data_IF_051880017338
#
_entry.id   IF_051880017338
#
_cell.length_a   1.000
_cell.length_b   1.000
_cell.length_c   1.000
_cell.angle_alpha   90.00
_cell.angle_beta   90.00
_cell.angle_gamma   90.00
#
_symmetry.space_group_name_H-M   'P 1'
#
loop_
_entity.id
_entity.type
_entity.pdbx_description
1 polymer ?
#
# COMPACT_ATOMS: atom_id res chain seq x y z
N UNK A 1 -8.44 14.84 -15.32
CA UNK A 1 -7.11 15.25 -15.65
C UNK A 1 -6.17 14.45 -15.84
N UNK A 2 -5.36 15.17 -16.31
CA UNK A 2 -4.10 14.05 -16.92
C UNK A 2 -3.00 14.08 -15.70
N UNK A 3 -2.60 12.28 -16.03
CA UNK A 3 -1.45 12.38 -15.41
C UNK A 3 -0.05 13.35 -15.24
N UNK A 4 -0.12 13.78 -16.75
CA UNK A 4 1.14 14.61 -16.69
C UNK A 4 0.66 16.00 -15.64
N UNK A 5 -0.20 16.56 -15.92
CA UNK A 5 -0.87 17.54 -14.70
C UNK A 5 -0.74 17.37 -13.52
N UNK A 6 -0.57 16.00 -12.84
CA UNK A 6 -0.98 15.84 -11.46
C UNK A 6 0.62 15.25 -11.75
N UNK A 7 1.55 15.02 -12.48
CA UNK A 7 2.53 14.84 -11.36
C UNK A 7 3.62 16.32 -11.76
N UNK A 8 3.66 17.46 -12.35
CA UNK A 8 3.73 18.55 -12.23
C UNK A 8 3.16 19.28 -11.17
N UNK A 9 1.87 19.45 -10.96
CA UNK A 9 1.56 19.99 -9.69
C UNK A 9 2.17 19.32 -8.40
N UNK A 10 2.28 17.86 -8.35
CA UNK A 10 3.04 17.21 -7.44
C UNK A 10 4.58 17.77 -7.14
N UNK A 11 4.94 17.88 -8.69
CA UNK A 11 6.68 17.93 -8.52
C UNK A 11 6.66 19.67 -8.00
N UNK A 12 5.67 20.19 -7.96
CA UNK A 12 5.88 21.91 -7.40
C UNK A 12 5.92 22.00 -5.90
N UNK A 13 4.64 21.08 -5.32
CA UNK A 13 4.33 20.87 -4.15
C UNK A 13 5.90 20.50 -3.27
N UNK A 14 5.92 19.23 -3.80
CA UNK A 14 7.36 18.55 -3.49
C UNK A 14 8.43 19.47 -3.25
N UNK A 15 9.12 20.08 -4.28
CA UNK A 15 9.93 21.43 -4.12
C UNK A 15 9.83 22.43 -3.61
N UNK A 16 8.48 22.87 -3.32
CA UNK A 16 8.18 23.95 -2.32
C UNK A 16 8.87 23.44 -1.17
N UNK A 17 7.88 21.96 -0.42
CA UNK A 17 8.20 21.48 0.93
C UNK A 17 9.97 21.41 1.31
N UNK A 18 10.26 21.00 -0.10
CA UNK A 18 12.12 20.74 0.15
C UNK A 18 12.44 22.38 0.19
N UNK A 19 12.16 23.41 -0.03
CA UNK A 19 12.76 24.25 -0.12
C UNK A 19 12.35 24.90 1.69
N UNK A 20 11.19 24.79 1.92
CA UNK A 20 11.01 25.24 3.49
C UNK A 20 11.83 24.15 4.68
N UNK A 21 12.70 23.18 4.29
CA UNK A 21 13.45 22.12 4.89
C UNK A 21 12.97 21.48 5.55
N UNK A 22 11.93 20.77 5.24
CA UNK A 22 10.86 20.07 6.05
C UNK A 22 11.65 18.39 5.79
N UNK A 23 12.12 17.47 7.11
CA UNK A 23 13.56 16.57 7.48
C UNK A 23 12.54 15.18 6.30
N UNK A 24 11.22 14.93 6.22
CA UNK A 24 10.55 13.66 5.51
C UNK A 24 8.85 14.06 4.78
N UNK A 25 9.45 14.17 3.35
CA UNK A 25 8.43 14.28 2.63
C UNK A 25 7.45 12.69 2.38
N UNK A 26 5.97 12.53 2.52
CA UNK A 26 5.38 11.63 2.28
C UNK A 26 4.63 11.64 1.44
N UNK A 27 4.97 10.99 0.12
CA UNK A 27 3.96 11.47 -1.05
C UNK A 27 2.80 10.42 -1.25
N UNK A 28 1.95 10.68 -0.59
CA UNK A 28 0.52 9.81 -0.37
C UNK A 28 -0.42 9.44 -1.84
N UNK A 29 0.18 8.72 -2.84
CA UNK A 29 -0.90 8.39 -3.50
C UNK A 29 -1.30 7.14 -4.09
N UNK A 30 -2.21 7.03 -4.39
CA UNK A 30 -2.52 5.60 -5.43
C UNK A 30 -2.38 5.22 -6.04
N UNK A 31 -1.44 6.36 -7.28
CA UNK A 31 -0.96 6.20 -8.67
C UNK A 31 0.61 6.01 -8.80
N UNK A 32 1.34 5.61 -9.84
CA UNK A 32 2.61 5.35 -9.57
C UNK A 32 2.90 6.78 -10.71
N UNK A 33 3.07 7.59 -9.88
CA UNK A 33 3.70 8.91 -10.13
C UNK A 33 5.38 8.72 -10.01
N UNK A 34 6.22 9.41 -10.90
CA UNK A 34 7.39 9.16 -11.27
C UNK A 34 8.15 10.69 -11.40
N UNK A 35 9.81 10.42 -11.11
CA UNK A 35 10.29 11.17 -11.70
C UNK A 35 10.69 12.70 -10.49
N UNK A 36 10.52 12.44 -9.12
CA UNK A 36 10.70 13.28 -8.14
C UNK A 36 11.99 13.15 -7.57
N UNK A 37 12.41 14.65 -7.38
CA UNK A 37 13.31 14.39 -6.36
C UNK A 37 13.84 15.29 -5.42
N UNK A 38 14.18 15.38 -4.21
CA UNK A 38 14.54 16.29 -3.18
C UNK A 38 16.19 16.68 -3.35
N UNK A 39 16.30 17.86 -2.56
CA UNK A 39 17.87 18.40 -2.25
C UNK A 39 18.03 18.33 -0.75
N UNK A 40 16.76 18.37 0.21
CA UNK A 40 16.44 18.46 1.83
C UNK A 40 16.43 17.49 2.13
N UNK A 41 15.27 17.09 1.59
CA UNK A 41 13.97 16.48 2.52
C UNK A 41 14.09 14.90 1.71
N UNK A 42 14.15 13.75 2.74
CA UNK A 42 13.94 12.51 2.47
C UNK A 42 12.65 12.49 1.73
N UNK A 43 12.39 11.82 0.40
CA UNK A 43 11.16 11.81 0.13
C UNK A 43 10.64 10.06 0.19
N UNK A 44 9.59 9.78 0.53
CA UNK A 44 9.17 8.83 1.11
C UNK A 44 7.70 8.73 -0.37
N UNK A 45 8.26 7.07 -1.16
CA UNK A 45 7.17 7.37 -1.83
C UNK A 45 6.88 6.00 -1.78
N UNK A 46 5.13 5.38 -1.43
CA UNK A 46 5.36 4.05 -0.83
C UNK A 46 4.65 3.00 -1.64
N UNK A 47 4.57 3.83 -3.00
CA UNK A 47 4.41 2.88 -4.33
C UNK A 47 5.93 2.29 -5.07
N UNK A 48 7.05 2.77 -4.60
CA UNK A 48 8.05 2.21 -4.54
C UNK A 48 9.06 1.67 -3.43
N UNK A 49 8.54 2.27 -2.21
CA UNK A 49 8.87 1.01 -1.34
C UNK A 49 8.25 -0.39 -0.86
N UNK A 50 6.96 -0.19 -1.13
CA UNK A 50 5.86 -1.44 -0.35
C UNK A 50 6.37 -2.44 -1.32
N UNK A 51 6.57 -2.37 -2.36
CA UNK A 51 6.28 -4.11 -3.15
C UNK A 51 7.48 -4.35 -3.24
N UNK A 52 8.72 -4.06 -3.21
CA UNK A 52 10.10 -4.49 -3.06
C UNK A 52 10.26 -5.31 -1.39
N UNK A 53 9.74 -4.01 -0.26
CA UNK A 53 9.37 -4.64 1.12
C UNK A 53 8.86 -5.65 0.98
N UNK A 54 7.57 -5.79 0.81
CA UNK A 54 6.42 -7.15 0.78
C UNK A 54 7.09 -8.28 -0.10
N UNK A 55 7.65 -8.24 -1.12
CA UNK A 55 8.06 -9.29 -1.84
C UNK A 55 9.78 -9.90 -0.74
N UNK A 56 10.28 -8.79 -0.24
CA UNK A 56 11.31 -9.33 0.33
C UNK A 56 11.03 -10.16 1.72
N UNK A 57 9.85 -9.91 2.58
CA UNK A 57 9.38 -10.28 3.49
C UNK A 57 8.37 -11.76 3.12
N UNK A 58 7.81 -11.77 1.75
CA UNK A 58 6.82 -13.03 1.85
C UNK A 58 7.41 -14.31 0.80
N UNK A 59 8.92 -13.89 0.94
CA UNK A 59 9.75 -14.91 -0.33
C UNK A 59 8.93 -16.58 0.31
N UNK A 60 8.62 -17.10 -0.71
CA UNK A 60 8.18 -18.48 -0.71
C UNK A 60 6.28 -18.53 0.04
N UNK A 61 6.07 -17.70 0.35
CA UNK A 61 4.61 -17.42 0.52
C UNK A 61 3.64 -17.10 -0.41
N UNK A 62 2.65 -17.03 -0.62
CA UNK A 62 1.53 -16.86 -1.10
C UNK A 62 0.84 -15.73 -0.75
N UNK A 63 0.37 -14.40 -1.00
CA UNK A 63 -0.16 -13.48 -1.03
C UNK A 63 -1.29 -13.16 -1.73
N UNK A 64 -2.19 -13.03 -0.65
CA UNK A 64 -3.64 -12.20 -1.01
C UNK A 64 -3.64 -10.87 -0.52
N UNK A 65 -3.97 -10.37 -1.77
CA UNK A 65 -3.86 -8.57 -1.50
C UNK A 65 -5.69 -8.12 -1.32
N UNK A 66 -5.68 -7.94 -0.57
CA UNK A 66 -7.34 -6.68 -0.18
C UNK A 66 -7.35 -5.69 -0.79
N UNK A 67 -8.43 -5.27 -1.77
CA UNK A 67 -8.38 -3.88 -2.40
C UNK A 67 -9.77 -3.64 -2.12
N UNK A 68 -10.07 -2.04 -2.67
CA UNK A 68 -11.21 -1.27 -2.28
C UNK A 68 -12.71 -1.81 -3.31
N UNK A 69 -11.77 -1.57 -4.15
CA UNK A 69 -12.66 -1.64 -5.67
C UNK A 69 -12.00 -1.88 -6.48
N UNK A 70 -12.97 -2.44 -8.23
CA UNK A 70 -12.29 -3.67 -8.85
C UNK A 70 -11.68 -2.60 -9.88
N UNK A 71 -11.83 -1.08 -10.05
CA UNK A 71 -11.19 -0.41 -10.63
C UNK A 71 -9.80 -0.12 -10.62
N UNK A 72 -8.95 -0.31 -9.57
CA UNK A 72 -8.10 -0.16 -9.51
C UNK A 72 -7.12 -1.23 -9.37
N UNK A 73 -7.72 -2.87 -9.90
CA UNK A 73 -7.37 -4.08 -9.84
C UNK A 73 -6.17 -3.92 -11.20
N UNK A 74 -6.12 -3.54 -12.58
CA UNK A 74 -5.12 -3.26 -13.39
C UNK A 74 -3.61 -2.76 -12.80
N UNK A 75 -3.87 -1.67 -11.89
CA UNK A 75 -2.93 -0.64 -11.20
C UNK A 75 -2.41 -1.86 -10.10
N UNK A 76 -2.99 -2.43 -9.22
CA UNK A 76 -2.21 -3.64 -8.39
C UNK A 76 -1.87 -4.36 -9.34
N UNK A 77 -2.24 -5.26 -10.00
CA UNK A 77 -1.45 -5.98 -10.93
C UNK A 77 -0.08 -5.85 -11.63
N UNK A 78 0.00 -4.79 -12.01
CA UNK A 78 1.19 -3.99 -12.23
C UNK A 78 1.85 -3.53 -11.02
N UNK A 79 1.59 -3.05 -9.93
CA UNK A 79 2.31 -2.76 -8.73
C UNK A 79 2.93 -4.04 -8.14
N UNK A 80 2.30 -4.97 -8.23
CA UNK A 80 3.04 -6.66 -7.17
C UNK A 80 3.52 -7.46 -8.66
N UNK A 81 4.02 -6.57 -9.42
CA UNK A 81 4.85 -7.84 -10.79
C UNK A 81 6.13 -8.48 -9.67
N UNK A 82 6.51 -7.55 -8.73
CA UNK A 82 8.28 -8.04 -8.66
C UNK A 82 7.68 -9.03 -7.57
N UNK A 83 6.68 -9.99 -6.54
CA UNK A 83 6.21 -10.85 -6.39
C UNK A 83 6.96 -12.10 -7.27
N UNK A 84 7.73 -13.04 -6.67
CA UNK A 84 7.64 -14.25 -7.30
C UNK A 84 6.62 -15.06 -7.22
N UNK A 85 5.31 -15.28 -6.73
CA UNK A 85 4.24 -15.40 -7.24
C UNK A 85 3.66 -14.33 -7.47
N UNK A 86 2.47 -14.97 -8.16
CA UNK A 86 1.34 -13.77 -8.16
C UNK A 86 0.37 -13.75 -7.36
N UNK A 87 -0.09 -12.88 -6.74
CA UNK A 87 -1.04 -12.77 -5.61
C UNK A 87 -2.39 -12.93 -6.16
N UNK A 88 -2.92 -13.90 -4.98
CA UNK A 88 -4.54 -13.40 -5.53
C UNK A 88 -5.25 -11.95 -4.83
N UNK A 89 -6.37 -11.94 -5.36
CA UNK A 89 -6.85 -10.57 -4.86
C UNK A 89 -8.39 -10.66 -4.50
N UNK A 90 -8.81 -10.30 -3.75
CA UNK A 90 -9.89 -9.92 -3.33
C UNK A 90 -10.42 -8.71 -3.05
N UNK A 91 -11.54 -8.24 -2.78
CA UNK A 91 -12.50 -6.81 -2.54
C UNK A 91 -13.41 -7.03 -1.38
N UNK A 92 -12.90 -5.37 -1.09
CA UNK A 92 -13.35 -5.33 0.55
C UNK A 92 -13.36 -3.36 0.51
N UNK A 93 -14.43 -3.22 0.63
CA UNK A 93 -14.24 -1.39 0.57
C UNK A 93 -14.00 -0.85 2.43
N UNK A 94 -12.95 -0.43 2.55
CA UNK A 94 -12.84 0.12 3.67
C UNK A 94 -13.62 1.33 3.85
N UNK A 95 -14.51 1.53 3.04
CA UNK A 95 -15.19 2.89 3.21
C UNK A 95 -16.84 2.85 3.41
N UNK A 96 -17.39 1.75 2.44
CA UNK A 96 -18.69 1.59 2.38
C UNK A 96 -18.90 -0.16 2.79
N UNK A 97 -18.17 -0.88 3.09
CA UNK A 97 -18.25 -2.34 3.28
C UNK A 97 -18.15 -2.87 4.88
N UNK A 98 -18.82 -3.45 5.60
CA UNK A 98 -18.75 -4.21 7.06
C UNK A 98 -17.46 -5.27 7.14
N UNK A 99 -17.29 -5.20 8.21
CA UNK A 99 -16.07 -6.44 9.06
C UNK A 99 -16.48 -7.49 8.11
N UNK A 100 -17.42 -8.13 8.28
CA UNK A 100 -18.30 -9.36 7.57
C UNK A 100 -17.42 -8.97 6.00
N UNK A 101 -17.91 -8.27 5.21
CA UNK A 101 -17.21 -8.62 3.94
C UNK A 101 -16.00 -8.70 3.89
N UNK A 102 -14.95 -7.63 4.68
CA UNK A 102 -13.58 -8.05 4.97
C UNK A 102 -13.06 -9.36 4.94
N UNK A 103 -13.88 -10.10 6.29
CA UNK A 103 -13.73 -11.23 7.01
C UNK A 103 -13.49 -12.26 5.50
N UNK A 104 -14.72 -11.92 4.30
CA UNK A 104 -15.41 -12.95 3.54
C UNK A 104 -14.50 -12.68 2.54
N UNK A 105 -13.85 -11.89 2.12
CA UNK A 105 -12.31 -11.45 1.51
C UNK A 105 -11.64 -12.46 1.61
N UNK A 106 -10.86 -12.21 2.94
CA UNK A 106 -10.11 -12.95 3.98
C UNK A 106 -10.16 -14.39 3.80
N UNK A 107 -11.31 -15.30 3.63
CA UNK A 107 -11.34 -16.01 4.17
C UNK A 107 -11.26 -17.02 2.29
N UNK A 108 -11.95 -16.09 1.36
CA UNK A 108 -12.13 -16.57 0.19
C UNK A 108 -10.38 -16.77 -0.42
N UNK A 109 -9.59 -15.67 -0.10
CA UNK A 109 -7.78 -15.69 -0.06
C UNK A 109 -7.52 -16.48 0.59
N UNK A 110 -7.60 -16.99 1.45
CA UNK A 110 -7.17 -18.43 2.10
C UNK A 110 -7.55 -19.73 1.72
N UNK A 111 -9.28 -19.59 1.01
CA UNK A 111 -9.37 -20.72 0.56
C UNK A 111 -8.54 -21.26 -0.97
N UNK A 112 -8.34 -20.08 -1.53
CA UNK A 112 -7.19 -20.05 -2.67
C UNK A 112 -5.44 -20.61 -2.27
N UNK A 113 -5.53 -20.22 -0.96
CA UNK A 113 -4.47 -20.87 -0.95
C UNK A 113 -3.42 -19.39 -0.30
N UNK A 114 -3.52 -18.53 -0.32
CA UNK A 114 -3.22 -17.25 0.17
C UNK A 114 -2.66 -17.66 2.20
N UNK A 115 -1.57 -17.63 2.69
CA UNK A 115 -0.93 -17.62 3.79
C UNK A 115 -0.44 -16.17 4.43
N UNK A 116 -0.55 -14.99 3.45
CA UNK A 116 -0.04 -13.92 4.09
C UNK A 116 -1.63 -12.69 3.51
N UNK A 117 -1.87 -12.06 4.20
CA UNK A 117 -2.47 -10.85 3.58
C UNK A 117 -2.19 -9.73 3.79
N UNK A 118 -1.80 -8.89 2.87
CA UNK A 118 -2.02 -7.36 2.22
C UNK A 118 -3.05 -6.57 2.24
N UNK A 119 -3.51 -5.52 3.21
CA UNK A 119 -4.03 -4.42 3.03
C UNK A 119 -3.87 -3.59 2.11
N UNK A 120 -4.05 -2.81 1.25
CA UNK A 120 -3.28 -2.01 0.20
C UNK A 120 -4.46 -0.55 -0.27
N UNK A 121 -4.79 -0.19 0.61
CA UNK A 121 -5.33 1.14 0.11
C UNK A 121 -5.20 2.35 1.65
N UNK A 122 -5.54 3.66 1.52
CA UNK A 122 -5.41 4.24 2.49
C UNK A 122 -6.18 4.36 3.10
N UNK A 123 -7.24 4.04 2.93
CA UNK A 123 -8.75 3.60 3.63
C UNK A 123 -8.47 2.48 4.86
N UNK A 124 -7.79 1.43 5.05
CA UNK A 124 -7.63 0.81 5.30
C UNK A 124 -6.47 0.99 6.85
N UNK A 125 -6.83 0.44 8.02
CA UNK A 125 -6.42 1.00 9.24
C UNK A 125 -6.44 0.28 10.21
N UNK A 126 -5.49 -0.21 11.28
CA UNK A 126 -5.28 -1.42 12.06
C UNK A 126 -6.82 -2.09 12.88
N UNK A 127 -7.40 -1.04 12.52
CA UNK A 127 -9.42 -2.24 12.66
C UNK A 127 -9.25 -3.22 12.15
N UNK A 128 -9.14 -3.05 11.31
CA UNK A 128 -9.23 -4.05 9.48
C UNK A 128 -8.28 -5.17 9.95
N UNK A 129 -6.95 -4.78 9.74
CA UNK A 129 -6.26 -5.70 10.06
C UNK A 129 -6.50 -6.66 11.27
N UNK A 130 -6.43 -5.95 12.56
CA UNK A 130 -6.96 -6.62 13.54
C UNK A 130 -8.07 -7.79 13.62
N UNK A 131 -9.28 -7.03 13.26
CA UNK A 131 -10.41 -8.24 12.63
C UNK A 131 -9.68 -9.27 11.91
N UNK A 132 -9.13 -9.19 11.16
CA UNK A 132 -8.28 -10.41 9.93
C UNK A 132 -7.59 -10.93 10.81
N UNK A 133 -6.67 -10.42 11.54
CA UNK A 133 -5.86 -11.11 11.98
C UNK A 133 -6.26 -12.38 13.44
N UNK A 134 -7.19 -11.70 13.87
CA UNK A 134 -8.00 -12.49 15.34
C UNK A 134 -9.05 -13.73 14.32
N UNK A 135 -9.61 -13.62 13.63
CA UNK A 135 -10.24 -14.26 13.01
C UNK A 135 -9.39 -15.28 12.07
N UNK A 136 -8.91 -15.16 11.37
CA UNK A 136 -8.20 -16.19 10.39
C UNK A 136 -6.54 -16.28 10.81
N UNK A 137 -6.24 -16.02 11.65
CA UNK A 137 -5.12 -16.01 12.44
C UNK A 137 -3.86 -16.80 11.71
N UNK A 138 -3.44 -15.49 10.56
CA UNK A 138 -2.52 -15.25 9.58
C UNK A 138 -1.81 -13.88 9.70
N UNK A 139 -0.61 -13.97 9.36
CA UNK A 139 -0.41 -12.33 9.17
C UNK A 139 -0.64 -11.27 8.02
N UNK A 140 -0.79 -10.18 8.35
CA UNK A 140 -1.56 -9.02 7.74
C UNK A 140 -0.98 -8.22 7.68
N UNK A 141 0.00 -7.40 6.52
CA UNK A 141 0.44 -6.22 6.06
C UNK A 141 -0.87 -5.20 6.10
N UNK A 142 -0.87 -4.33 6.76
CA UNK A 142 -0.91 -3.21 6.43
C UNK A 142 0.09 -1.83 6.07
N UNK A 143 -0.35 -1.18 4.46
CA UNK A 143 1.02 -0.51 3.75
C UNK A 143 0.80 0.43 4.61
N UNK A 144 -0.14 0.99 4.98
CA UNK A 144 0.09 2.67 6.05
C UNK A 144 0.65 2.70 6.67
N UNK A 145 0.71 1.65 8.13
CA UNK A 145 1.24 1.12 8.56
C UNK A 145 3.26 1.14 8.71
N UNK A 146 3.25 0.39 7.37
CA UNK A 146 4.60 0.28 7.05
C UNK A 146 5.27 1.39 6.74
N UNK A 147 4.57 2.27 5.70
CA UNK A 147 5.14 3.56 5.93
C UNK A 147 5.55 4.60 6.61
N UNK A 148 4.71 4.56 7.39
CA UNK A 148 4.14 5.44 8.62
C UNK A 148 5.12 5.00 9.66
N UNK A 149 5.59 4.10 10.10
CA UNK A 149 6.67 3.30 10.76
C UNK A 149 8.11 3.65 10.09
N UNK A 150 8.22 3.41 8.85
CA UNK A 150 9.19 3.78 8.16
C UNK A 150 9.55 5.87 8.16
N UNK A 151 8.46 6.21 8.03
CA UNK A 151 8.94 7.81 8.37
C UNK A 151 8.91 7.90 9.69
N UNK A 152 8.45 7.50 10.59
CA UNK A 152 8.72 7.63 11.97
C UNK A 152 10.17 7.49 12.63
N UNK A 153 10.79 6.02 11.53
CA UNK A 153 12.10 6.76 12.59
C UNK A 153 13.17 7.41 11.46
N UNK A 154 13.01 7.95 10.84
CA UNK A 154 14.02 8.91 9.68
C UNK A 154 13.64 10.57 10.87
N UNK A 155 12.61 10.60 11.43
CA UNK A 155 12.64 11.50 12.33
C UNK A 155 12.97 12.12 13.45
N UNK A 156 13.77 13.31 13.36
CA UNK A 156 15.08 13.19 14.54
C UNK A 156 14.59 13.84 15.73
#
# INVERSE_FOLDING_TARGET
VSRQKIERDVRSAIAMLDRQHYDVILLLSSEQLTGFTTHHAILLEPQRIIPPLVASIVDGHQVGVIVPVEEIMPMQRQKWLSLEKSPYYALANPFTGSDSELLSAGKTLLEQGADVLVLDCLGYYQHHRDVLQKALDVPVLLSNVLVSRLAAELLV
#
